data_IF_606645403189
#
_entry.id   IF_606645403189
#
_cell.length_a   1.000
_cell.length_b   1.000
_cell.length_c   1.000
_cell.angle_alpha   90.00
_cell.angle_beta   90.00
_cell.angle_gamma   90.00
#
_symmetry.space_group_name_H-M   'P 1'
#
loop_
_entity.id
_entity.type
_entity.pdbx_description
1 polymer ?
#
# COMPACT_ATOMS: atom_id res chain seq x y z
N UNK A 1 -10.51 47.14 -40.23
CA UNK A 1 -9.14 47.03 -39.63
C UNK A 1 -9.03 46.60 -38.27
N UNK A 2 -8.15 45.32 -38.25
CA UNK A 2 -7.38 44.64 -36.91
C UNK A 2 -6.55 45.64 -36.45
N UNK A 3 -6.71 45.79 -35.51
CA UNK A 3 -5.38 46.31 -34.56
C UNK A 3 -4.37 45.50 -34.83
N UNK A 4 -2.74 45.59 -34.88
CA UNK A 4 -1.95 44.88 -35.11
C UNK A 4 -1.82 45.01 -33.65
N UNK A 5 -2.12 43.80 -33.09
CA UNK A 5 -1.74 43.43 -32.03
C UNK A 5 -0.49 43.39 -31.26
N UNK A 6 0.36 44.66 -31.42
CA UNK A 6 1.90 44.44 -31.13
C UNK A 6 2.36 44.14 -29.77
N UNK A 7 2.66 43.60 -29.00
CA UNK A 7 2.92 43.55 -27.64
C UNK A 7 4.30 44.76 -27.38
N UNK A 8 4.33 44.70 -26.36
CA UNK A 8 5.84 46.02 -26.09
C UNK A 8 6.95 45.69 -25.97
N UNK A 9 8.32 45.79 -25.77
CA UNK A 9 9.01 45.40 -25.55
C UNK A 9 9.12 44.58 -23.56
N UNK A 10 8.63 45.22 -23.14
CA UNK A 10 8.28 45.05 -21.86
C UNK A 10 7.98 43.54 -21.75
N UNK A 11 6.42 43.79 -22.11
CA UNK A 11 5.54 42.32 -22.43
C UNK A 11 6.48 40.95 -22.99
N UNK A 12 7.49 41.35 -24.42
CA UNK A 12 7.76 40.51 -25.20
C UNK A 12 9.21 39.80 -23.95
N UNK A 13 9.55 41.02 -23.12
CA UNK A 13 10.47 40.16 -22.01
C UNK A 13 9.88 39.51 -21.03
N UNK A 14 8.31 39.96 -20.41
CA UNK A 14 8.14 39.08 -19.58
C UNK A 14 7.59 37.71 -20.16
N UNK A 15 7.29 37.66 -21.54
CA UNK A 15 6.80 36.28 -22.09
C UNK A 15 8.11 35.31 -22.33
N UNK A 16 9.42 36.02 -22.94
CA UNK A 16 10.54 35.32 -22.60
C UNK A 16 10.85 34.72 -21.56
N UNK A 17 10.68 35.72 -20.52
CA UNK A 17 11.39 35.34 -18.92
C UNK A 17 10.40 34.00 -18.17
N UNK A 18 9.03 34.27 -18.84
CA UNK A 18 7.74 33.00 -18.82
C UNK A 18 8.08 31.77 -19.11
N UNK A 19 8.77 31.77 -20.46
CA UNK A 19 8.95 30.82 -20.94
C UNK A 19 10.44 30.06 -20.41
N UNK A 20 11.16 30.66 -20.08
CA UNK A 20 12.56 30.60 -19.42
C UNK A 20 11.85 29.65 -17.95
N UNK A 21 11.64 30.01 -17.52
CA UNK A 21 11.36 30.23 -16.04
C UNK A 21 9.64 28.17 -16.23
N UNK A 22 9.18 28.38 -17.14
CA UNK A 22 8.43 27.60 -17.60
C UNK A 22 8.83 26.39 -17.88
N UNK A 23 10.14 26.61 -18.97
CA UNK A 23 10.83 25.17 -19.01
C UNK A 23 11.82 24.88 -18.03
N UNK A 24 12.72 25.80 -17.22
CA UNK A 24 13.15 25.06 -15.81
C UNK A 24 11.79 24.30 -14.89
N UNK A 25 10.92 25.25 -14.88
CA UNK A 25 9.71 24.23 -13.85
C UNK A 25 9.29 22.77 -14.71
N UNK A 26 9.37 22.72 -16.05
CA UNK A 26 9.18 21.53 -16.63
C UNK A 26 10.01 20.41 -16.46
N UNK A 27 11.50 20.93 -16.78
CA UNK A 27 12.80 19.74 -16.10
C UNK A 27 12.35 19.37 -14.77
N UNK A 28 12.56 20.69 -13.92
CA UNK A 28 11.94 19.87 -12.38
C UNK A 28 11.08 18.95 -12.30
N UNK A 29 9.96 19.44 -12.94
CA UNK A 29 8.95 18.26 -12.72
C UNK A 29 9.10 17.22 -13.17
N UNK A 30 9.52 17.01 -14.66
CA UNK A 30 10.46 15.85 -15.31
C UNK A 30 10.93 14.60 -14.33
N UNK A 31 12.36 15.81 -13.26
CA UNK A 31 13.21 15.07 -12.65
C UNK A 31 12.11 14.72 -11.41
N UNK A 32 11.82 15.52 -10.49
CA UNK A 32 11.08 15.02 -9.40
C UNK A 32 9.84 14.09 -9.37
N UNK A 33 8.71 13.85 -10.42
CA UNK A 33 8.14 13.12 -10.78
C UNK A 33 8.29 11.89 -11.19
N UNK A 34 9.44 12.20 -11.54
CA UNK A 34 9.77 10.50 -12.23
C UNK A 34 9.48 9.12 -11.18
N UNK A 35 9.38 9.46 -10.19
CA UNK A 35 8.57 7.95 -8.86
C UNK A 35 7.58 8.05 -9.10
N UNK A 36 6.63 9.04 -8.92
CA UNK A 36 5.18 9.48 -9.06
C UNK A 36 4.28 7.98 -10.27
N UNK A 37 3.81 7.23 -9.77
CA UNK A 37 3.22 6.25 -10.53
C UNK A 37 2.17 7.27 -11.43
N UNK A 38 1.36 8.16 -10.89
CA UNK A 38 0.42 9.03 -11.36
C UNK A 38 0.60 9.79 -11.81
N UNK A 39 2.42 10.52 -12.39
CA UNK A 39 2.83 11.62 -13.09
C UNK A 39 2.79 10.85 -15.09
N UNK A 40 2.89 12.27 -15.49
CA UNK A 40 3.49 11.98 -16.88
C UNK A 40 4.83 11.72 -17.11
N UNK A 41 5.30 12.20 -15.96
CA UNK A 41 7.04 11.89 -16.16
C UNK A 41 7.12 10.26 -15.66
N UNK A 42 6.33 9.58 -15.25
CA UNK A 42 6.89 8.88 -14.16
C UNK A 42 7.81 7.59 -15.49
N UNK A 43 8.84 7.24 -14.52
CA UNK A 43 9.96 6.62 -14.94
C UNK A 43 9.67 5.13 -14.67
N UNK A 44 9.33 3.76 -15.22
CA UNK A 44 9.28 2.83 -14.27
C UNK A 44 10.78 2.28 -13.52
N UNK A 45 11.49 2.00 -14.39
CA UNK A 45 12.71 2.12 -14.43
C UNK A 45 13.36 2.60 -12.76
N UNK A 46 13.46 3.76 -12.64
CA UNK A 46 13.28 4.65 -10.87
C UNK A 46 12.65 4.78 -10.53
N UNK A 47 11.20 4.70 -10.18
CA UNK A 47 10.15 4.67 -9.36
C UNK A 47 10.15 3.08 -8.83
N UNK A 48 9.87 1.94 -9.58
CA UNK A 48 10.19 0.95 -8.82
C UNK A 48 11.66 0.16 -8.53
N UNK A 49 12.25 1.08 -8.99
CA UNK A 49 14.03 1.02 -8.58
C UNK A 49 13.83 0.80 -6.78
N UNK A 50 14.41 -0.80 -6.57
CA UNK A 50 14.33 -1.33 -5.47
C UNK A 50 16.01 -0.46 -4.90
N UNK A 51 15.50 -0.14 -3.18
CA UNK A 51 17.16 0.33 -2.46
C UNK A 51 16.89 -0.63 -1.19
N UNK A 52 15.86 -0.01 0.09
CA UNK A 52 15.20 -0.14 1.28
C UNK A 52 15.01 -1.89 1.12
N UNK A 53 14.15 -1.94 0.29
CA UNK A 53 14.17 -3.44 -0.02
C UNK A 53 15.30 -4.24 -0.03
N UNK A 54 16.67 -4.05 -0.75
CA UNK A 54 17.00 -5.28 -0.86
C UNK A 54 18.49 -5.28 0.56
N UNK A 55 18.64 -3.91 1.21
CA UNK A 55 19.09 -4.38 2.81
C UNK A 55 18.21 -4.92 3.16
N UNK A 56 16.84 -5.16 3.51
CA UNK A 56 15.92 -5.91 4.06
C UNK A 56 15.87 -6.99 3.71
N UNK A 57 15.70 -7.26 2.55
CA UNK A 57 16.10 -8.68 2.00
C UNK A 57 17.53 -9.55 2.41
N UNK A 58 18.20 -8.73 2.79
CA UNK A 58 19.34 -9.43 2.92
C UNK A 58 19.40 -9.35 4.29
N UNK A 59 18.77 -8.71 5.65
CA UNK A 59 18.91 -8.65 6.95
C UNK A 59 17.93 -9.82 6.87
N UNK A 60 16.80 -9.92 6.89
CA UNK A 60 16.57 -10.97 6.97
C UNK A 60 16.89 -12.31 6.28
N UNK A 61 17.32 -12.63 5.42
CA UNK A 61 17.96 -13.82 5.50
C UNK A 61 19.06 -14.38 6.22
N UNK A 62 19.67 -13.27 6.54
CA UNK A 62 20.58 -13.70 7.50
C UNK A 62 20.18 -13.76 9.19
N UNK A 63 19.07 -13.31 9.06
CA UNK A 63 18.28 -13.91 10.29
C UNK A 63 17.59 -15.74 10.35
N UNK A 64 17.32 -15.77 9.01
CA UNK A 64 16.95 -17.36 8.94
C UNK A 64 17.76 -18.39 8.68
N UNK A 65 19.06 -17.32 8.14
CA UNK A 65 19.69 -19.19 7.77
C UNK A 65 20.77 -18.99 9.09
N UNK A 66 20.83 -18.05 10.29
CA UNK A 66 21.61 -18.73 11.90
C UNK A 66 20.21 -19.55 12.31
N UNK A 67 19.36 -20.08 12.06
CA UNK A 67 17.75 -20.70 12.59
C UNK A 67 18.56 -22.17 11.87
N UNK A 68 18.57 -22.21 10.70
CA UNK A 68 18.84 -23.49 10.01
C UNK A 68 19.31 -24.80 10.46
N UNK A 69 19.98 -24.46 11.64
CA UNK A 69 20.76 -25.75 12.79
C UNK A 69 20.07 -25.84 13.98
N UNK A 70 18.94 -24.87 13.98
CA UNK A 70 18.14 -25.26 15.14
C UNK A 70 16.79 -25.61 15.18
N UNK A 71 16.74 -27.32 15.29
CA UNK A 71 15.94 -27.97 15.03
C UNK A 71 15.02 -28.48 16.18
N UNK A 72 13.87 -27.17 16.56
CA UNK A 72 12.89 -27.38 17.57
C UNK A 72 12.32 -28.69 16.76
N UNK A 73 12.06 -29.60 17.63
CA UNK A 73 10.57 -30.73 16.99
C UNK A 73 9.26 -30.03 17.16
N UNK A 74 8.91 -30.47 15.47
CA UNK A 74 7.36 -29.58 15.75
C UNK A 74 6.65 -29.96 16.45
N UNK A 75 5.96 -29.46 17.61
CA UNK A 75 4.95 -29.17 18.61
C UNK A 75 4.34 -30.34 18.02
N UNK A 76 4.14 -31.75 19.53
CA UNK A 76 3.02 -32.40 18.64
C UNK A 76 1.80 -31.65 18.31
N UNK A 77 0.89 -32.30 17.12
CA UNK A 77 -0.13 -32.08 16.98
C UNK A 77 -1.58 -31.87 17.84
N UNK A 78 -1.42 -30.91 18.82
CA UNK A 78 -1.92 -31.21 19.86
C UNK A 78 -3.95 -30.18 19.69
N UNK A 79 -4.82 -31.12 19.08
CA UNK A 79 -5.82 -30.63 19.08
C UNK A 79 -6.46 -30.27 20.36
N UNK A 80 -5.78 -30.70 21.83
CA UNK A 80 -6.30 -29.96 22.79
C UNK A 80 -6.02 -28.19 22.83
N UNK A 81 -7.05 -27.71 23.71
CA UNK A 81 -7.16 -26.47 24.34
C UNK A 81 -6.41 -26.34 25.29
N UNK A 82 -4.81 -25.70 24.64
CA UNK A 82 -4.14 -25.01 25.49
C UNK A 82 -4.59 -23.83 25.94
N UNK A 83 -4.52 -23.43 26.66
CA UNK A 83 -5.09 -21.92 27.47
C UNK A 83 -4.54 -20.86 26.19
N UNK A 84 -5.38 -19.73 25.41
CA UNK A 84 -5.31 -19.13 24.29
C UNK A 84 -3.79 -18.35 25.16
N UNK A 85 -2.50 -18.26 24.02
CA UNK A 85 -1.40 -17.50 24.13
C UNK A 85 -1.48 -16.34 24.65
N UNK A 86 -1.30 -15.52 25.82
CA UNK A 86 -1.17 -14.33 25.96
C UNK A 86 -0.13 -13.42 25.15
N UNK A 87 -0.75 -12.80 24.43
CA UNK A 87 0.47 -11.76 23.17
C UNK A 87 -0.37 -10.56 23.10
N UNK A 88 0.47 -9.47 22.44
CA UNK A 88 -0.60 -8.11 22.28
C UNK A 88 -0.82 -8.17 20.24
N UNK A 89 -0.29 -9.36 19.99
CA UNK A 89 -0.04 -9.37 18.54
C UNK A 89 -0.04 -10.65 18.20
N UNK A 90 -1.57 -10.81 17.08
CA UNK A 90 -1.13 -12.43 16.89
C UNK A 90 -1.03 -11.89 14.80
N UNK A 91 0.01 -12.83 14.45
CA UNK A 91 0.48 -12.65 13.29
C UNK A 91 0.32 -13.47 12.24
N UNK A 92 -0.79 -13.95 11.35
CA UNK A 92 -1.39 -14.71 10.72
C UNK A 92 -0.40 -14.52 9.20
N UNK A 93 0.61 -15.38 8.53
CA UNK A 93 1.33 -15.41 7.33
C UNK A 93 0.14 -16.10 6.41
N UNK A 94 0.01 -16.14 5.68
CA UNK A 94 -0.98 -17.11 4.64
C UNK A 94 0.21 -17.47 3.53
N UNK A 95 0.22 -18.75 3.06
CA UNK A 95 1.33 -19.05 1.91
C UNK A 95 0.62 -20.17 1.53
N UNK A 96 0.87 -19.58 -0.30
CA UNK A 96 0.82 -19.95 -1.44
C UNK A 96 1.79 -20.38 -2.23
N UNK A 97 2.04 -22.23 -2.65
CA UNK A 97 3.62 -22.39 -3.93
C UNK A 97 3.38 -21.69 -4.82
N UNK A 98 4.03 -21.19 -5.10
CA UNK A 98 4.12 -19.92 -5.75
C UNK A 98 5.41 -21.20 -7.10
N UNK A 99 4.80 -20.78 -8.42
CA UNK A 99 5.68 -21.02 -9.83
C UNK A 99 7.09 -21.10 -9.48
N UNK A 100 7.80 -19.86 -9.46
CA UNK A 100 9.38 -19.28 -9.57
C UNK A 100 9.96 -19.41 -8.20
N UNK A 101 9.23 -17.96 -7.08
CA UNK A 101 10.07 -17.98 -5.80
C UNK A 101 9.50 -18.01 -5.28
N UNK A 102 9.64 -18.90 -3.75
CA UNK A 102 8.81 -18.68 -2.51
C UNK A 102 9.74 -17.76 -2.17
N UNK A 103 9.10 -16.48 -1.25
CA UNK A 103 8.91 -15.52 0.03
C UNK A 103 8.81 -15.30 1.19
N UNK A 104 8.49 -16.74 1.63
CA UNK A 104 8.37 -16.82 3.09
C UNK A 104 9.31 -16.79 3.70
N UNK A 105 10.68 -17.05 3.39
CA UNK A 105 12.20 -16.92 4.28
C UNK A 105 12.22 -15.60 4.64
N UNK A 106 11.92 -14.36 3.72
CA UNK A 106 12.04 -13.33 3.31
C UNK A 106 10.88 -12.79 4.46
N UNK A 107 9.87 -12.75 4.65
CA UNK A 107 9.16 -12.33 4.96
C UNK A 107 8.75 -12.78 6.71
N UNK A 108 9.39 -13.79 6.69
CA UNK A 108 8.98 -14.36 8.52
C UNK A 108 10.22 -14.04 9.11
N UNK A 109 11.43 -13.59 8.38
CA UNK A 109 12.74 -13.20 8.70
C UNK A 109 12.54 -11.57 9.25
N UNK A 110 12.15 -11.04 7.81
CA UNK A 110 11.85 -9.20 8.00
C UNK A 110 10.96 -9.12 9.19
N UNK A 111 9.61 -9.78 9.65
CA UNK A 111 9.39 -9.21 10.97
C UNK A 111 9.47 -9.59 12.06
N UNK A 112 10.79 -10.27 12.24
CA UNK A 112 11.14 -10.67 13.57
C UNK A 112 12.69 -10.07 13.75
N UNK A 113 13.25 -10.16 12.78
CA UNK A 113 14.82 -9.75 12.92
C UNK A 113 15.06 -8.82 13.78
N UNK A 114 14.94 -7.57 13.70
CA UNK A 114 14.78 -6.70 14.64
C UNK A 114 14.29 -6.58 15.89
N UNK A 115 13.49 -7.50 16.09
CA UNK A 115 12.72 -7.38 17.58
C UNK A 115 13.93 -8.02 18.83
N UNK A 116 13.89 -7.21 19.91
CA UNK A 116 14.02 -7.52 20.94
C UNK A 116 13.70 -8.99 21.52
N UNK A 117 14.17 -9.64 22.44
CA UNK A 117 13.25 -10.36 22.81
C UNK A 117 12.02 -10.46 23.56
N UNK A 118 11.71 -8.92 24.56
CA UNK A 118 10.70 -8.75 25.12
C UNK A 118 9.66 -8.40 23.77
N UNK A 119 9.95 -8.07 22.76
CA UNK A 119 8.83 -7.70 21.64
C UNK A 119 8.21 -8.50 21.36
N UNK A 120 9.51 -9.82 20.86
CA UNK A 120 9.15 -11.24 20.19
C UNK A 120 8.14 -11.95 21.39
N UNK A 121 8.55 -11.83 22.32
CA UNK A 121 7.41 -12.62 23.50
C UNK A 121 6.24 -12.32 23.34
N UNK A 122 6.24 -10.97 22.98
CA UNK A 122 4.25 -10.59 22.57
C UNK A 122 3.81 -10.56 21.02
N UNK A 123 4.69 -11.48 20.22
CA UNK A 123 3.63 -11.72 19.37
C UNK A 123 3.76 -13.08 19.14
N UNK A 124 2.44 -13.76 18.59
CA UNK A 124 1.97 -15.23 17.86
C UNK A 124 2.57 -14.65 16.82
N UNK A 125 3.20 -15.78 16.04
CA UNK A 125 3.58 -16.01 14.58
C UNK A 125 2.85 -17.38 14.11
N UNK A 126 1.78 -17.25 13.42
CA UNK A 126 1.42 -18.33 12.36
C UNK A 126 1.37 -18.50 11.00
N UNK A 127 1.81 -19.55 10.46
CA UNK A 127 1.73 -19.83 9.20
C UNK A 127 0.60 -20.83 8.81
N UNK A 128 0.28 -20.47 8.03
CA UNK A 128 -1.03 -21.06 6.88
C UNK A 128 -0.54 -21.71 5.72
N UNK A 129 -0.14 -23.15 5.92
CA UNK A 129 0.18 -23.40 4.45
C UNK A 129 -1.46 -23.60 3.50
N UNK A 130 -1.81 -23.01 2.89
CA UNK A 130 -3.06 -22.90 2.05
C UNK A 130 -2.82 -23.87 0.81
N UNK A 131 -2.38 -25.04 0.91
CA UNK A 131 -2.58 -26.49 -0.35
C UNK A 131 -3.35 -27.22 0.56
N UNK A 132 -3.98 -27.97 -0.77
CA UNK A 132 -4.36 -29.27 0.11
C UNK A 132 -3.51 -30.66 0.79
N UNK A 133 -2.66 -30.30 -0.03
CA UNK A 133 -1.31 -31.38 0.74
C UNK A 133 0.39 -29.88 0.78
N UNK A 134 0.28 -30.02 1.99
CA UNK A 134 1.41 -28.78 2.54
C UNK A 134 2.40 -29.12 2.13
N UNK A 135 2.73 -30.66 1.69
CA UNK A 135 4.10 -30.82 1.28
C UNK A 135 4.74 -30.55 -0.07
N UNK A 136 3.74 -30.28 -0.77
CA UNK A 136 3.75 -29.52 -2.25
C UNK A 136 3.99 -28.13 -1.90
N UNK A 137 4.64 -27.80 -1.26
CA UNK A 137 4.86 -26.27 -0.73
C UNK A 137 6.42 -26.55 -0.36
N UNK A 138 7.11 -25.65 -0.93
CA UNK A 138 8.69 -26.10 -1.05
C UNK A 138 10.04 -25.56 0.54
N UNK A 139 8.75 -24.75 0.63
CA UNK A 139 9.29 -24.04 2.53
C UNK A 139 8.79 -24.73 3.41
N UNK A 140 7.60 -26.09 3.16
CA UNK A 140 6.72 -26.80 4.15
C UNK A 140 7.74 -27.08 5.11
N UNK A 141 8.92 -28.02 4.57
CA UNK A 141 9.26 -29.03 5.21
C UNK A 141 10.68 -28.20 5.54
N UNK A 142 11.21 -27.34 5.59
CA UNK A 142 12.18 -27.12 5.70
C UNK A 142 12.71 -26.46 7.45
N UNK A 143 13.61 -26.94 8.16
CA UNK A 143 13.78 -26.43 9.18
C UNK A 143 13.93 -25.27 9.96
N UNK A 144 13.82 -23.97 9.24
CA UNK A 144 13.67 -22.47 9.77
C UNK A 144 12.22 -22.56 10.12
N UNK A 145 11.33 -23.01 9.27
CA UNK A 145 9.86 -22.78 9.39
C UNK A 145 9.38 -23.10 10.75
N UNK A 146 9.63 -24.25 11.36
CA UNK A 146 9.33 -24.70 12.35
C UNK A 146 10.00 -24.12 13.36
N UNK A 147 11.50 -23.89 13.55
CA UNK A 147 12.26 -22.35 14.38
C UNK A 147 11.66 -21.22 14.43
N UNK A 148 11.30 -20.81 13.65
CA UNK A 148 10.72 -19.19 13.94
C UNK A 148 9.10 -19.33 14.19
N UNK A 149 8.31 -19.88 13.25
CA UNK A 149 6.91 -19.67 13.68
C UNK A 149 6.68 -20.62 14.82
N UNK A 150 5.60 -20.14 15.76
CA UNK A 150 5.03 -20.33 16.73
C UNK A 150 4.02 -21.45 16.33
N UNK A 151 3.36 -21.33 15.74
CA UNK A 151 1.98 -22.24 15.10
C UNK A 151 2.13 -22.38 13.07
N UNK A 152 2.93 -23.74 12.88
CA UNK A 152 2.43 -23.77 11.40
C UNK A 152 1.24 -24.54 11.39
N UNK A 153 0.54 -24.40 10.65
CA UNK A 153 -0.64 -24.43 10.26
C UNK A 153 -1.16 -24.98 9.00
N UNK A 154 -1.93 -26.26 8.70
CA UNK A 154 -2.75 -26.97 7.53
C UNK A 154 -4.26 -26.47 7.78
N UNK A 155 -4.77 -26.97 6.38
CA UNK A 155 -6.43 -27.26 6.19
C UNK A 155 -6.81 -28.21 7.47
N UNK A 156 -6.02 -29.37 7.93
CA UNK A 156 -6.66 -30.32 8.42
C UNK A 156 -6.61 -29.92 10.42
N UNK A 157 -5.26 -29.13 10.71
CA UNK A 157 -5.08 -28.56 11.81
C UNK A 157 -6.31 -27.27 11.92
N UNK A 158 -6.50 -27.12 10.74
CA UNK A 158 -7.81 -25.83 11.20
C UNK A 158 -9.02 -26.51 11.12
N UNK A 159 -9.37 -27.53 10.90
CA UNK A 159 -10.29 -28.28 10.13
C UNK A 159 -11.21 -27.76 9.13
N UNK A 160 -10.25 -27.67 8.68
CA UNK A 160 -11.53 -26.73 6.86
C UNK A 160 -11.52 -27.88 5.80
N UNK A 161 -12.73 -27.09 5.41
CA UNK A 161 -13.81 -28.06 4.46
C UNK A 161 -12.94 -28.44 3.08
N UNK A 162 -12.27 -29.58 3.29
CA UNK A 162 -11.11 -30.53 2.14
C UNK A 162 -11.67 -30.51 1.02
N UNK A 163 -13.08 -31.29 1.46
CA UNK A 163 -13.73 -31.52 -0.25
C UNK A 163 -14.50 -29.90 -0.99
N UNK A 164 -14.54 -29.00 -0.33
CA UNK A 164 -14.88 -27.70 -0.85
C UNK A 164 -13.37 -27.09 -1.18
N UNK A 165 -12.41 -27.15 -1.15
CA UNK A 165 -10.91 -26.37 -0.69
C UNK A 165 -10.82 -27.22 -1.94
N UNK A 166 -10.13 -28.32 -2.38
CA UNK A 166 -9.72 -29.38 -3.26
C UNK A 166 -11.06 -29.24 -4.87
N UNK A 167 -12.18 -29.24 -4.67
CA UNK A 167 -13.27 -28.43 -5.87
C UNK A 167 -12.17 -27.00 -6.09
N UNK A 168 -12.35 -25.76 -5.47
CA UNK A 168 -11.69 -24.97 -5.50
C UNK A 168 -10.53 -24.91 -6.36
N UNK A 169 -9.59 -25.59 -5.57
CA UNK A 169 -8.04 -26.15 -6.49
C UNK A 169 -8.21 -26.43 -7.79
N UNK A 170 -9.37 -27.80 -8.01
CA UNK A 170 -9.44 -28.04 -9.23
C UNK A 170 -10.21 -27.28 -10.58
N UNK A 171 -10.82 -26.04 -10.50
CA UNK A 171 -11.60 -25.15 -11.16
C UNK A 171 -10.98 -24.41 -10.97
N UNK A 172 -9.91 -24.04 -10.46
CA UNK A 172 -8.59 -22.68 -10.48
C UNK A 172 -9.47 -21.40 -10.02
N UNK A 173 -10.56 -21.69 -8.89
CA UNK A 173 -10.93 -20.69 -8.22
C UNK A 173 -10.39 -19.82 -7.24
N UNK A 174 -9.48 -19.08 -7.73
CA UNK A 174 -8.51 -18.06 -6.83
C UNK A 174 -9.08 -17.76 -5.90
N UNK A 175 -9.83 -16.91 -6.28
CA UNK A 175 -10.47 -15.84 -5.54
C UNK A 175 -11.23 -16.43 -4.10
N UNK A 176 -12.40 -17.16 -4.66
CA UNK A 176 -12.96 -18.00 -2.97
C UNK A 176 -12.23 -18.49 -2.57
N UNK A 177 -11.01 -19.22 -3.02
CA UNK A 177 -10.59 -20.03 -2.12
C UNK A 177 -9.40 -18.73 -1.31
N UNK A 178 -8.85 -17.28 -1.80
CA UNK A 178 -8.35 -16.67 -1.03
C UNK A 178 -9.16 -15.94 -0.08
N UNK A 179 -10.21 -16.05 0.19
CA UNK A 179 -11.45 -15.57 1.02
C UNK A 179 -11.64 -16.97 2.35
N UNK A 180 -11.46 -17.91 1.72
CA UNK A 180 -11.20 -19.02 3.01
C UNK A 180 -10.38 -18.78 3.74
N UNK A 181 -8.83 -18.72 3.27
CA UNK A 181 -7.68 -19.06 3.54
C UNK A 181 -7.52 -18.00 4.69
N UNK A 182 -7.67 -16.32 4.51
CA UNK A 182 -8.12 -15.24 4.75
C UNK A 182 -8.83 -15.99 6.20
N UNK A 183 -10.02 -16.26 5.70
CA UNK A 183 -10.91 -16.17 7.18
C UNK A 183 -10.20 -17.52 8.06
N UNK A 184 -9.84 -18.25 7.27
CA UNK A 184 -8.90 -19.28 8.39
C UNK A 184 -8.02 -19.01 9.21
N UNK A 185 -7.08 -18.23 8.40
CA UNK A 185 -6.14 -17.07 9.07
C UNK A 185 -6.66 -16.47 10.18
N UNK A 186 -7.26 -15.96 10.26
CA UNK A 186 -8.55 -14.79 10.95
C UNK A 186 -8.86 -15.46 12.22
N UNK A 187 -9.62 -16.71 12.26
CA UNK A 187 -9.81 -17.73 12.92
C UNK A 187 -9.21 -18.53 14.10
N UNK A 188 -7.57 -19.06 13.17
CA UNK A 188 -6.52 -19.00 13.72
C UNK A 188 -6.16 -18.48 14.86
N UNK A 189 -6.19 -17.06 14.79
CA UNK A 189 -5.73 -16.01 15.96
C UNK A 189 -6.49 -15.91 16.84
N UNK A 190 -8.17 -15.54 16.62
CA UNK A 190 -8.95 -15.65 17.17
C UNK A 190 -8.92 -16.77 18.44
N UNK A 191 -8.96 -18.50 17.95
CA UNK A 191 -9.18 -19.48 18.95
C UNK A 191 -7.78 -19.35 19.29
N UNK A 192 -6.41 -19.54 18.97
CA UNK A 192 -5.13 -19.64 19.94
C UNK A 192 -4.66 -18.59 20.42
N UNK A 193 -4.83 -17.24 20.70
CA UNK A 193 -4.69 -16.19 21.10
C UNK A 193 -5.62 -14.60 21.66
N UNK A 194 -5.12 -14.32 22.94
CA UNK A 194 -6.35 -13.25 23.26
C UNK A 194 -5.68 -12.24 22.37
N UNK A 195 -4.88 -11.97 21.68
CA UNK A 195 -4.33 -11.41 21.04
C UNK A 195 -5.24 -9.46 20.60
N UNK A 196 -5.31 -8.74 21.25
CA UNK A 196 -6.11 -7.15 20.73
C UNK A 196 -6.20 -7.32 19.15
N UNK A 197 -4.69 -7.34 18.54
CA UNK A 197 -4.67 -7.11 17.46
C UNK A 197 -4.31 -7.96 16.52
N UNK A 198 -4.96 -8.30 15.21
CA UNK A 198 -4.33 -9.31 14.42
C UNK A 198 -3.68 -9.00 13.10
N UNK A 199 -2.43 -9.09 12.87
CA UNK A 199 -1.66 -8.73 11.67
C UNK A 199 -2.01 -9.85 10.32
N UNK A 200 -2.60 -9.43 9.61
CA UNK A 200 -2.74 -10.74 8.56
C UNK A 200 -1.40 -10.06 7.61
N UNK A 201 -0.89 -11.02 7.07
CA UNK A 201 0.03 -11.17 5.93
C UNK A 201 -0.02 -12.13 4.94
N UNK A 202 0.30 -11.34 3.53
CA UNK A 202 0.82 -12.63 2.15
C UNK A 202 2.18 -13.02 2.72
N UNK A 203 2.51 -14.01 2.22
CA UNK A 203 4.12 -14.23 2.25
C UNK A 203 5.26 -14.04 1.11
N UNK A 204 4.98 -12.53 0.69
CA UNK A 204 5.71 -11.84 -0.23
C UNK A 204 5.46 -10.17 0.66
N UNK A 205 5.89 -10.19 1.75
CA UNK A 205 5.85 -8.93 2.09
C UNK A 205 7.26 -8.85 3.12
N UNK A 206 7.97 -7.63 3.09
CA UNK A 206 8.64 -7.29 3.65
C UNK A 206 9.20 -6.05 4.68
N UNK A 207 8.98 -6.32 5.53
CA UNK A 207 8.59 -5.68 7.21
C UNK A 207 10.04 -4.37 6.71
N UNK A 208 9.57 -3.07 7.16
CA UNK A 208 10.70 -2.71 8.06
C UNK A 208 11.02 -2.80 9.51
N UNK A 209 12.93 -2.10 9.88
CA UNK A 209 13.27 -2.56 10.64
C UNK A 209 12.51 -1.66 12.48
N UNK A 210 11.72 -1.09 12.14
CA UNK A 210 10.71 0.02 13.11
C UNK A 210 9.10 -1.04 12.98
N UNK A 211 9.05 -1.89 12.27
CA UNK A 211 7.59 -1.89 11.90
C UNK A 211 6.40 -1.75 13.37
N UNK A 212 7.16 -2.81 14.10
CA UNK A 212 6.61 -3.19 15.34
C UNK A 212 6.48 -1.60 16.55
N UNK A 213 6.94 -1.18 16.78
CA UNK A 213 6.71 0.29 17.39
C UNK A 213 6.41 1.05 16.87
N UNK A 214 6.23 1.72 15.39
CA UNK A 214 5.36 2.33 14.84
C UNK A 214 3.93 1.69 14.22
N UNK A 215 3.72 0.49 14.59
CA UNK A 215 2.55 -0.31 14.26
C UNK A 215 1.39 0.08 15.51
N UNK A 216 2.31 -0.06 17.24
CA UNK A 216 1.67 -0.10 18.19
C UNK A 216 1.48 1.24 18.41
N UNK A 217 2.12 1.96 17.71
CA UNK A 217 1.95 3.47 18.44
C UNK A 217 0.84 3.86 17.90
N UNK A 218 0.86 3.09 16.37
CA UNK A 218 0.25 4.30 15.55
C UNK A 218 -1.30 3.62 16.14
N UNK A 219 -1.73 2.72 16.71
CA UNK A 219 -2.90 1.53 17.32
C UNK A 219 -3.24 2.41 18.03
N UNK A 220 -2.14 3.07 19.35
CA UNK A 220 -2.59 3.50 20.31
C UNK A 220 -3.22 5.07 19.67
N UNK A 221 -2.63 5.49 18.79
CA UNK A 221 -3.09 7.20 18.37
C UNK A 221 -4.95 7.05 17.46
N UNK A 222 -4.81 5.72 17.12
CA UNK A 222 -6.08 5.22 16.80
C UNK A 222 -7.21 5.31 17.75
N UNK A 223 -6.89 4.43 18.81
CA UNK A 223 -8.00 4.54 20.05
C UNK A 223 -8.03 6.00 20.51
N UNK A 224 -6.95 6.77 20.42
CA UNK A 224 -7.31 8.28 21.09
C UNK A 224 -8.17 9.42 19.96
N UNK A 225 -7.71 8.82 18.32
CA UNK A 225 -9.02 9.50 17.36
C UNK A 225 -10.26 9.34 17.39
N UNK A 226 -10.28 7.80 18.29
CA UNK A 226 -11.57 7.46 18.22
C UNK A 226 -12.43 8.29 19.10
N UNK A 227 -11.96 8.22 20.45
CA UNK A 227 -12.26 8.48 22.15
C UNK A 227 -12.80 10.58 21.41
N UNK A 228 -11.54 11.50 20.79
CA UNK A 228 -11.72 12.57 19.96
C UNK A 228 -12.97 12.52 18.88
N UNK A 229 -13.21 11.63 18.60
CA UNK A 229 -14.48 11.94 17.13
C UNK A 229 -14.26 11.93 16.60
N UNK A 230 -12.49 11.93 15.77
CA UNK A 230 -12.17 12.34 14.95
C UNK A 230 -11.90 11.26 13.83
N UNK A 231 -12.63 10.01 13.78
CA UNK A 231 -12.64 8.61 13.25
C UNK A 231 -13.96 8.33 13.72
N UNK A 232 -14.79 7.63 12.79
CA UNK A 232 -15.86 6.84 13.29
C UNK A 232 -15.29 5.01 13.68
N UNK A 233 -15.91 4.18 13.77
CA UNK A 233 -15.36 3.11 14.19
C UNK A 233 -14.80 2.73 12.86
N UNK A 234 -13.65 1.84 12.93
CA UNK A 234 -12.77 1.87 12.20
C UNK A 234 -12.66 0.01 11.68
N UNK A 235 -12.14 -0.59 10.62
CA UNK A 235 -11.91 -1.97 10.19
C UNK A 235 -10.89 -2.32 10.44
N UNK A 236 -9.88 -1.40 9.86
CA UNK A 236 -8.21 -1.93 9.37
C UNK A 236 -7.19 -0.81 9.82
N UNK A 237 -6.14 -1.13 9.83
CA UNK A 237 -5.12 -0.57 9.77
C UNK A 237 -3.84 -1.01 8.46
N UNK A 238 -3.63 -0.56 7.46
CA UNK A 238 -2.86 -0.51 6.00
C UNK A 238 -1.47 -0.11 6.76
N UNK A 239 -0.49 -1.78 6.25
CA UNK A 239 1.04 -1.44 6.54
C UNK A 239 1.50 -1.34 5.57
N UNK A 240 0.48 -1.40 4.28
CA UNK A 240 1.27 -1.29 2.83
C UNK A 240 0.04 -0.37 2.06
N UNK A 241 0.79 0.36 1.31
CA UNK A 241 -0.22 0.98 0.40
C UNK A 241 0.43 1.24 -0.86
N UNK A 242 0.02 1.05 -1.96
CA UNK A 242 1.07 1.80 -3.42
C UNK A 242 0.27 3.34 -3.71
N UNK A 243 1.37 4.35 -3.71
CA UNK A 243 0.71 5.33 -4.54
C UNK A 243 0.39 5.39 -5.57
N UNK A 244 0.19 3.88 -6.48
CA UNK A 244 -0.65 3.96 -7.95
C UNK A 244 -1.95 4.54 -7.78
N UNK A 245 -2.32 4.40 -7.04
CA UNK A 245 -3.79 4.46 -6.83
C UNK A 245 -4.22 5.86 -6.36
N UNK A 246 -3.23 6.39 -5.62
CA UNK A 246 -3.37 7.73 -5.58
C UNK A 246 -2.69 9.17 -6.36
N UNK A 247 -3.38 8.86 -7.86
CA UNK A 247 -3.07 9.78 -8.88
C UNK A 247 -4.69 10.94 -8.89
N UNK A 248 -4.52 11.51 -9.85
CA UNK A 248 -5.56 12.12 -9.94
C UNK A 248 -6.82 11.76 -10.66
N UNK A 249 -7.35 10.76 -9.91
CA UNK A 249 -8.46 10.10 -9.89
C UNK A 249 -9.73 10.96 -10.73
N UNK A 250 -10.30 10.21 -12.13
CA UNK A 250 -11.60 11.14 -12.85
C UNK A 250 -12.83 11.25 -11.74
N UNK A 251 -13.18 10.20 -10.12
CA UNK A 251 -14.53 10.70 -9.47
C UNK A 251 -13.70 11.88 -8.51
N UNK A 252 -12.61 12.76 -8.62
CA UNK A 252 -12.72 14.05 -8.22
C UNK A 252 -12.56 14.82 -8.77
N UNK A 253 -12.35 14.80 -10.35
CA UNK A 253 -12.54 15.93 -11.01
C UNK A 253 -13.15 17.23 -10.70
N UNK A 254 -14.50 17.61 -10.08
CA UNK A 254 -15.43 18.67 -9.11
C UNK A 254 -14.16 19.04 -8.84
N UNK A 255 -13.72 17.98 -7.72
CA UNK A 255 -13.13 19.49 -6.34
C UNK A 255 -11.69 20.00 -7.52
N UNK A 256 -10.60 19.00 -8.62
CA UNK A 256 -10.28 19.82 -9.10
C UNK A 256 -10.26 21.09 -9.95
N UNK A 257 -11.97 21.38 -10.89
CA UNK A 257 -11.97 22.41 -11.54
C UNK A 257 -12.31 23.62 -10.38
N UNK A 258 -12.93 23.21 -9.18
CA UNK A 258 -12.87 24.00 -8.30
C UNK A 258 -11.72 24.85 -8.04
N UNK A 259 -10.84 23.97 -7.64
CA UNK A 259 -9.75 24.02 -7.58
C UNK A 259 -8.94 25.59 -8.34
N UNK A 260 -8.87 24.69 -9.42
CA UNK A 260 -8.17 25.38 -10.85
C UNK A 260 -8.64 26.97 -11.16
N UNK A 261 -10.10 26.94 -10.90
CA UNK A 261 -11.21 27.99 -11.19
C UNK A 261 -10.97 29.19 -10.23
N UNK A 262 -11.04 28.72 -8.80
CA UNK A 262 -10.27 29.39 -7.70
C UNK A 262 -9.32 29.92 -7.64
N UNK A 263 -7.60 29.24 -8.92
CA UNK A 263 -7.17 29.61 -8.67
C UNK A 263 -7.04 31.15 -9.78
N UNK A 264 -7.51 30.21 -11.05
CA UNK A 264 -7.83 31.32 -11.97
C UNK A 264 -8.56 32.74 -12.00
N UNK A 265 -9.43 32.50 -10.69
CA UNK A 265 -9.97 33.84 -10.25
C UNK A 265 -9.43 34.69 -9.25
N UNK A 266 -8.22 34.02 -8.61
CA UNK A 266 -7.26 34.95 -7.89
C UNK A 266 -6.29 35.49 -8.17
N UNK A 267 -6.25 34.65 -9.44
CA UNK A 267 -4.69 35.24 -10.10
C UNK A 267 -5.38 36.25 -11.05
N UNK A 268 -6.68 36.39 -11.60
CA UNK A 268 -6.97 37.31 -12.33
C UNK A 268 -7.51 38.38 -11.51
N UNK A 269 -8.51 38.20 -10.75
CA UNK A 269 -8.69 39.76 -9.50
C UNK A 269 -7.78 40.22 -9.21
N UNK A 270 -6.49 39.80 -8.78
CA UNK A 270 -5.45 39.97 -8.21
C UNK A 270 -4.62 41.62 -9.26
N UNK A 271 -4.69 40.83 -10.62
CA UNK A 271 -3.97 41.36 -11.72
C UNK A 271 -4.71 42.57 -11.81
N UNK A 272 -6.17 42.53 -12.29
CA UNK A 272 -7.31 43.55 -11.93
C UNK A 272 -6.97 44.58 -11.34
N UNK A 273 -7.21 44.01 -9.62
CA UNK A 273 -6.76 45.14 -8.77
C UNK A 273 -5.70 45.96 -8.94
N UNK A 274 -4.59 44.93 -9.26
CA UNK A 274 -3.49 46.01 -9.03
C UNK A 274 -2.96 46.40 -10.53
N UNK A 275 -4.06 46.47 -11.41
CA UNK A 275 -4.34 46.80 -12.96
C UNK A 275 -5.07 48.65 -12.84
N UNK A 276 -5.87 48.34 -11.42
CA UNK A 276 -6.62 49.41 -10.71
C UNK A 276 -5.95 50.42 -10.08
N UNK A 277 -5.00 49.91 -9.22
CA UNK A 277 -4.01 50.82 -8.09
C UNK A 277 -2.66 51.04 -8.85
N UNK A 278 -2.38 50.79 -9.45
CA UNK A 278 -1.24 50.80 -10.33
C UNK A 278 -0.44 51.11 -11.91
N UNK A 279 -0.13 52.47 -11.96
CA UNK A 279 0.01 53.29 -13.36
C UNK A 279 0.77 51.86 -13.99
N UNK A 280 1.90 51.55 -13.51
CA UNK A 280 2.69 50.28 -13.96
C UNK A 280 2.42 49.55 -14.43
N UNK A 281 1.23 48.93 -13.51
CA UNK A 281 0.55 47.78 -14.09
C UNK A 281 -0.57 47.71 -15.14
N UNK A 282 -1.17 48.77 -15.11
CA UNK A 282 -2.09 49.08 -16.09
C UNK A 282 -1.26 49.50 -17.45
N UNK A 283 -0.18 49.61 -17.24
CA UNK A 283 1.14 49.78 -18.66
C UNK A 283 1.40 48.37 -19.64
N UNK A 284 1.28 47.13 -18.26
CA UNK A 284 2.44 46.33 -18.85
C UNK A 284 1.07 45.44 -18.98
N UNK A 285 -0.23 45.49 -18.25
CA UNK A 285 -1.09 44.46 -18.31
C UNK A 285 -2.81 44.69 -19.20
N UNK A 286 -2.34 44.95 -20.38
CA UNK A 286 -2.99 45.45 -21.63
C UNK A 286 -4.37 44.43 -21.63
N UNK A 287 -5.04 44.64 -21.80
CA UNK A 287 -6.54 43.43 -22.58
C UNK A 287 -5.71 42.67 -22.77
N UNK A 288 -5.02 42.36 -24.28
CA UNK A 288 -4.56 41.32 -24.95
C UNK A 288 -3.61 40.62 -24.14
N UNK A 289 -2.64 41.17 -23.00
CA UNK A 289 -1.28 40.76 -22.48
C UNK A 289 -2.30 39.93 -21.15
N UNK A 290 -3.55 40.47 -20.51
CA UNK A 290 -4.17 39.71 -19.58
C UNK A 290 -4.69 38.62 -20.20
N UNK A 291 -5.19 38.76 -21.56
CA UNK A 291 -5.95 37.34 -22.26
C UNK A 291 -4.94 36.36 -22.39
N UNK A 292 -3.57 37.16 -22.87
CA UNK A 292 -2.35 35.57 -22.98
C UNK A 292 -1.78 35.13 -21.33
N UNK A 293 -2.02 35.88 -20.19
CA UNK A 293 -1.50 35.61 -18.64
C UNK A 293 -2.45 34.35 -18.34
N UNK A 294 -3.79 34.89 -18.83
CA UNK A 294 -4.70 34.05 -18.42
C UNK A 294 -5.06 32.79 -18.72
N UNK A 295 -5.51 33.10 -20.29
CA UNK A 295 -5.59 31.56 -20.72
C UNK A 295 -4.26 31.28 -21.44
N UNK A 296 -3.19 31.59 -21.46
CA UNK A 296 -1.74 30.92 -22.12
C UNK A 296 -1.04 30.54 -20.35
N UNK A 297 -0.46 31.27 -19.71
CA UNK A 297 0.58 31.17 -18.87
C UNK A 297 0.02 30.32 -17.93
N UNK A 298 -1.44 30.71 -17.08
CA UNK A 298 -2.13 30.23 -16.27
C UNK A 298 -2.68 28.70 -16.50
N UNK A 299 -3.15 28.34 -17.56
CA UNK A 299 -3.08 27.29 -18.07
C UNK A 299 -2.04 25.97 -18.16
N UNK A 300 -1.18 26.85 -18.67
CA UNK A 300 0.26 25.87 -18.67
C UNK A 300 0.41 25.82 -17.37
N UNK A 301 0.97 26.36 -16.35
CA UNK A 301 1.10 26.49 -15.29
C UNK A 301 0.18 25.12 -14.41
N UNK A 302 -0.66 25.38 -13.95
CA UNK A 302 -1.83 24.13 -14.06
C UNK A 302 -2.07 22.96 -14.60
N UNK A 303 -1.83 23.02 -15.91
CA UNK A 303 -1.70 21.55 -16.64
C UNK A 303 0.22 21.08 -16.26
N UNK A 304 1.06 22.01 -15.70
CA UNK A 304 2.29 21.03 -15.24
C UNK A 304 2.09 20.55 -13.90
N UNK A 305 1.23 21.29 -12.76
CA UNK A 305 0.51 20.58 -12.23
C UNK A 305 0.38 19.29 -12.03
N UNK A 306 -0.77 18.73 -12.96
CA UNK A 306 -1.50 17.51 -12.95
C UNK A 306 -0.21 17.06 -14.01
N UNK A 307 0.40 17.05 -14.92
CA UNK A 307 1.65 16.28 -15.57
C UNK A 307 2.11 16.02 -14.41
N UNK A 308 2.55 16.27 -13.30
CA UNK A 308 3.55 16.32 -12.36
C UNK A 308 3.10 15.42 -11.10
N UNK A 309 1.82 14.56 -11.72
CA UNK A 309 1.08 13.63 -10.45
C UNK A 309 0.80 14.07 -9.24
N UNK A 310 -0.44 13.84 -8.66
CA UNK A 310 -1.04 14.07 -7.43
C UNK A 310 0.24 13.47 -6.47
N UNK A 311 1.11 12.69 -5.99
CA UNK A 311 2.06 12.13 -5.47
C UNK A 311 2.82 13.14 -4.88
N UNK A 312 3.16 13.60 -6.13
CA UNK A 312 4.89 14.94 -6.50
C UNK A 312 3.70 16.09 -5.90
N UNK A 313 2.80 16.41 -6.38
CA UNK A 313 2.37 17.84 -5.83
C UNK A 313 1.99 17.53 -4.57
N UNK A 314 1.21 16.96 -4.14
CA UNK A 314 0.33 16.83 -2.87
C UNK A 314 0.17 15.23 -2.11
N UNK A 315 1.93 14.90 -1.34
CA UNK A 315 2.41 13.73 -0.85
C UNK A 315 1.54 13.70 0.28
N UNK A 316 1.62 12.13 0.81
CA UNK A 316 0.53 11.86 2.33
C UNK A 316 1.63 12.28 3.32
N UNK A 317 1.02 13.22 4.25
CA UNK A 317 2.49 13.80 5.00
C UNK A 317 2.59 12.21 6.23
N UNK A 318 3.77 11.87 6.83
CA UNK A 318 3.90 11.12 7.90
C UNK A 318 3.25 11.04 8.72
N UNK A 319 2.62 9.51 8.89
CA UNK A 319 1.60 9.10 10.49
C UNK A 319 0.34 8.86 9.58
N UNK A 320 -0.63 8.88 10.43
CA UNK A 320 -1.96 7.83 10.55
C UNK A 320 -2.83 9.26 9.63
N UNK A 321 -3.49 8.03 7.93
CA UNK A 321 -4.38 8.83 7.35
C UNK A 321 -5.81 7.97 7.20
N UNK A 322 -6.98 8.36 7.37
CA UNK A 322 -8.15 8.29 6.34
C UNK A 322 -7.76 7.84 5.13
N UNK A 323 -7.94 6.26 4.36
CA UNK A 323 -7.83 6.03 3.48
C UNK A 323 -9.22 5.27 3.30
N UNK A 324 -10.65 5.50 3.23
CA UNK A 324 -11.29 5.06 2.91
C UNK A 324 -11.93 5.02 1.18
N UNK A 325 -10.62 5.60 0.34
CA UNK A 325 -11.31 5.35 -1.25
C UNK A 325 -9.61 5.11 -1.71
N UNK A 326 -9.32 4.42 -3.17
CA UNK A 326 -8.29 4.60 -3.25
C UNK A 326 -6.95 3.79 -2.66
N UNK A 327 -7.36 3.48 -1.24
CA UNK A 327 -6.49 2.43 -0.92
C UNK A 327 -6.83 1.11 -1.66
N UNK A 328 -5.56 0.20 -1.95
CA UNK A 328 -5.63 -1.55 -2.44
C UNK A 328 -4.64 -2.45 -1.13
N UNK A 329 -5.65 -3.68 -1.51
CA UNK A 329 -4.19 -4.35 -1.23
C UNK A 329 -4.36 -5.11 -0.10
N UNK A 330 -4.53 -6.51 -0.09
CA UNK A 330 -4.57 -7.42 1.36
C UNK A 330 -3.18 -7.57 1.78
N UNK A 331 -1.84 -7.36 1.29
CA UNK A 331 -0.93 -8.29 1.35
C UNK A 331 -0.26 -7.78 3.26
N UNK A 332 -0.67 -6.63 3.84
CA UNK A 332 -0.35 -6.29 5.56
C UNK A 332 -1.41 -5.54 5.57
N UNK A 333 -2.43 -6.18 6.39
CA UNK A 333 -3.59 -5.50 7.20
C UNK A 333 -3.28 -5.59 8.96
N UNK A 334 -3.35 -4.62 9.60
CA UNK A 334 -3.86 -4.80 11.08
C UNK A 334 -5.53 -4.80 11.49
N UNK A 335 -6.07 -6.11 12.31
CA UNK A 335 -7.54 -6.08 12.34
C UNK A 335 -7.80 -5.82 13.64
N UNK A 336 -8.28 -5.12 14.61
CA UNK A 336 -9.09 -5.38 15.80
C UNK A 336 -9.75 -6.67 16.04
N UNK A 337 -9.94 -7.13 17.16
CA UNK A 337 -9.84 -8.47 17.65
C UNK A 337 -11.44 -8.35 17.25
N UNK A 338 -12.16 -7.22 17.80
CA UNK A 338 -13.23 -6.87 17.79
C UNK A 338 -13.98 -6.90 16.45
N UNK A 339 -13.51 -6.35 15.27
CA UNK A 339 -13.75 -6.50 14.25
C UNK A 339 -13.46 -8.30 13.87
N UNK A 340 -12.91 -9.10 14.14
CA UNK A 340 -12.71 -10.15 13.31
C UNK A 340 -13.90 -11.01 12.99
N UNK A 341 -14.52 -11.30 14.17
CA UNK A 341 -16.01 -11.79 13.34
C UNK A 341 -16.67 -11.38 13.02
N UNK A 342 -17.17 -9.97 12.41
CA UNK A 342 -17.43 -9.38 11.84
C UNK A 342 -16.59 -9.97 10.07
N UNK A 343 -16.08 -9.57 10.20
CA UNK A 343 -14.95 -9.66 9.37
C UNK A 343 -15.27 -11.32 8.62
N UNK A 344 -15.10 -12.22 9.52
CA UNK A 344 -14.94 -13.40 9.04
C UNK A 344 -16.64 -13.99 8.41
N UNK A 345 -17.15 -13.63 9.12
CA UNK A 345 -18.79 -13.95 8.37
C UNK A 345 -18.80 -13.13 7.40
N UNK A 346 -18.19 -12.01 6.89
CA UNK A 346 -18.54 -11.41 5.70
C UNK A 346 -18.11 -12.29 4.35
N UNK A 347 -16.82 -12.66 4.67
CA UNK A 347 -16.02 -13.51 3.98
C UNK A 347 -16.89 -14.54 3.50
N UNK A 348 -16.92 -15.65 4.65
CA UNK A 348 -17.74 -16.44 4.54
C UNK A 348 -19.29 -16.23 3.49
N UNK A 349 -19.90 -15.38 3.43
CA UNK A 349 -20.99 -15.03 3.05
C UNK A 349 -20.72 -14.52 1.60
N UNK A 350 -19.58 -13.83 1.23
CA UNK A 350 -19.31 -13.70 -0.32
C UNK A 350 -18.45 -14.74 -0.85
N UNK A 351 -17.67 -15.63 -0.20
CA UNK A 351 -17.67 -16.88 -0.77
C UNK A 351 -18.71 -17.96 -1.10
N UNK A 352 -20.03 -17.65 -0.90
CA UNK A 352 -20.94 -18.13 -1.22
C UNK A 352 -21.79 -17.74 -2.21
N UNK A 353 -20.85 -16.40 -2.87
CA UNK A 353 -21.94 -15.57 -4.05
C UNK A 353 -21.65 -15.87 -4.85
N UNK A 354 -22.46 -15.80 -6.08
CA UNK A 354 -22.73 -16.42 -7.71
C UNK A 354 -21.10 -15.92 -8.57
N UNK A 355 -20.85 -14.57 -7.95
CA UNK A 355 -20.27 -13.93 -8.52
C UNK A 355 -18.57 -13.74 -7.71
N UNK A 356 -17.42 -14.45 -8.10
CA UNK A 356 -16.45 -14.65 -7.43
C UNK A 356 -15.76 -12.99 -7.42
N UNK A 357 -15.28 -12.80 -6.13
CA UNK A 357 -14.78 -11.77 -5.37
C UNK A 357 -13.60 -11.74 -5.50
N UNK A 358 -12.46 -10.82 -5.11
CA UNK A 358 -11.34 -10.84 -4.45
C UNK A 358 -11.30 -10.08 -3.02
N UNK A 359 -10.28 -10.81 -2.44
CA UNK A 359 -9.93 -10.36 -0.52
C UNK A 359 -10.33 -9.13 -0.36
N UNK A 360 -9.98 -8.36 -1.46
CA UNK A 360 -9.28 -6.87 -1.44
C UNK A 360 -10.94 -6.19 -1.33
N UNK A 361 -11.61 -6.26 -2.34
CA UNK A 361 -13.22 -6.16 -2.76
C UNK A 361 -13.57 -6.51 -1.35
N UNK A 362 -13.82 -7.76 -1.34
CA UNK A 362 -14.54 -7.79 -0.18
C UNK A 362 -14.92 -7.32 1.41
N UNK A 363 -13.49 -7.15 1.59
CA UNK A 363 -12.91 -6.27 3.16
C UNK A 363 -13.79 -4.96 2.70
N UNK A 364 -13.87 -4.40 1.37
CA UNK A 364 -13.78 -2.59 0.99
C UNK A 364 -15.16 -2.65 1.44
N UNK A 365 -15.90 -3.57 0.48
CA UNK A 365 -17.41 -3.73 0.32
C UNK A 365 -18.09 -3.96 1.89
N UNK A 366 -17.19 -4.81 2.94
CA UNK A 366 -17.94 -4.28 4.34
C UNK A 366 -17.75 -3.26 5.11
N UNK A 367 -16.24 -2.49 4.80
CA UNK A 367 -15.93 -1.50 5.38
C UNK A 367 -17.64 -0.33 4.76
N UNK A 368 -17.74 -0.44 3.75
CA UNK A 368 -18.93 0.68 2.81
C UNK A 368 -20.01 0.36 3.93
N UNK A 369 -20.42 -1.07 3.32
CA UNK A 369 -22.09 -1.36 4.01
C UNK A 369 -22.27 -1.04 5.44
N UNK A 370 -20.83 -0.71 6.76
CA UNK A 370 -20.89 -1.34 7.95
C UNK A 370 -20.64 0.24 8.21
N UNK A 371 -20.19 1.53 7.22
CA UNK A 371 -19.28 2.55 7.08
C UNK A 371 -18.43 3.14 8.30
N UNK A 372 -17.39 1.88 7.79
CA UNK A 372 -16.05 1.87 8.81
C UNK A 372 -15.34 2.67 8.28
N UNK A 373 -13.99 3.29 8.82
CA UNK A 373 -13.23 3.61 8.34
C UNK A 373 -11.81 2.97 8.25
N UNK A 374 -11.07 3.13 7.02
CA UNK A 374 -10.00 2.17 6.34
C UNK A 374 -8.73 2.94 6.82
N UNK A 375 -7.96 2.74 7.63
CA UNK A 375 -6.68 3.88 7.80
C UNK A 375 -5.45 3.05 7.32
N UNK A 376 -4.21 3.93 6.97
CA UNK A 376 -3.38 3.79 6.63
C UNK A 376 -2.54 4.24 7.41
N UNK A 377 -1.04 3.55 7.77
CA UNK A 377 0.23 4.30 7.99
C UNK A 377 1.38 4.84 6.93
N UNK A 378 1.82 6.08 6.93
CA UNK A 378 2.66 6.53 5.93
C UNK A 378 3.80 6.72 6.94
N UNK A 379 5.23 6.73 6.42
CA UNK A 379 5.61 5.56 5.42
C UNK A 379 4.82 4.48 5.55
N UNK A 380 4.84 3.31 4.52
CA UNK A 380 4.36 2.49 4.38
C UNK A 380 5.17 1.36 5.66
N UNK A 381 4.90 0.49 6.32
CA UNK A 381 5.34 -0.64 7.23
C UNK A 381 6.35 -1.75 6.30
N UNK A 382 5.31 -1.95 5.46
CA UNK A 382 5.83 -3.26 4.62
C UNK A 382 5.87 -2.80 3.43
N UNK A 383 6.42 -3.84 2.71
CA UNK A 383 6.91 -3.95 0.98
C UNK A 383 6.32 -4.90 0.68
N UNK A 384 6.04 -4.62 -0.80
CA UNK A 384 5.35 -6.39 -1.48
C UNK A 384 6.63 -6.35 -2.61
N UNK A 385 7.43 -7.30 -2.37
CA UNK A 385 8.35 -8.03 -2.98
C UNK A 385 8.43 -9.39 -3.68
N UNK A 386 6.99 -9.93 -3.54
CA UNK A 386 6.43 -10.86 -4.84
C UNK A 386 6.79 -10.16 -6.19
N UNK A 387 7.91 -11.12 -6.82
CA UNK A 387 8.16 -11.23 -8.37
C UNK A 387 7.20 -11.05 -9.00
N UNK A 388 6.43 -12.40 -8.91
CA UNK A 388 5.29 -13.11 -9.54
C UNK A 388 4.07 -13.26 -8.54
N UNK A 389 2.73 -12.99 -8.87
CA UNK A 389 1.79 -13.07 -8.32
C UNK A 389 0.89 -14.68 -8.58
N UNK A 390 0.52 -15.28 -7.67
CA UNK A 390 0.04 -17.14 -7.66
C UNK A 390 -1.01 -16.77 -8.83
N UNK A 391 -1.40 -15.31 -8.90
CA UNK A 391 -2.61 -15.57 -9.50
C UNK A 391 -2.83 -15.11 -10.83
N UNK A 392 -1.70 -15.39 -11.76
CA UNK A 392 -1.28 -14.75 -12.47
C UNK A 392 -0.52 -16.09 -13.62
N UNK A 393 -0.59 -16.17 -14.65
CA UNK A 393 0.57 -16.87 -15.80
C UNK A 393 1.85 -16.57 -16.34
N UNK A 394 2.50 -16.25 -15.39
CA UNK A 394 4.03 -15.27 -15.89
C UNK A 394 4.52 -16.59 -16.75
N UNK A 395 4.66 -15.77 -17.95
CA UNK A 395 5.84 -16.17 -18.94
C UNK A 395 7.48 -15.86 -18.30
N UNK A 396 8.74 -16.96 -18.43
CA UNK A 396 9.85 -17.02 -18.34
C UNK A 396 10.65 -15.91 -18.76
N UNK A 397 10.16 -15.07 -20.06
CA UNK A 397 10.45 -13.60 -20.34
C UNK A 397 10.44 -12.66 -20.00
N UNK A 398 9.29 -12.72 -18.73
CA UNK A 398 8.94 -11.45 -17.60
C UNK A 398 10.35 -11.56 -16.90
N UNK A 399 10.96 -12.21 -16.41
CA UNK A 399 12.35 -12.07 -15.63
C UNK A 399 13.58 -11.66 -16.60
N UNK A 400 13.42 -10.51 -17.61
CA UNK A 400 13.94 -10.37 -18.43
C UNK A 400 14.10 -8.97 -17.95
N UNK A 401 13.23 -8.12 -17.29
CA UNK A 401 13.11 -7.05 -16.48
C UNK A 401 14.11 -6.36 -14.84
N UNK A 402 14.75 -5.01 -15.15
CA UNK A 402 15.90 -4.69 -15.09
C UNK A 402 16.34 -5.45 -13.26
N UNK A 403 14.91 -5.61 -12.40
CA UNK A 403 15.01 -5.57 -10.93
C UNK A 403 14.48 -7.33 -10.48
N UNK A 404 15.27 -7.65 -9.53
CA UNK A 404 15.14 -8.93 -9.28
C UNK A 404 14.03 -8.90 -7.69
N UNK A 405 14.13 -7.91 -7.13
CA UNK A 405 13.29 -7.42 -6.11
C UNK A 405 11.91 -6.63 -6.82
N UNK A 406 10.96 -6.78 -7.00
CA UNK A 406 9.89 -6.01 -7.17
C UNK A 406 8.14 -6.10 -6.39
N UNK A 407 7.56 -5.57 -6.61
CA UNK A 407 6.08 -5.97 -6.81
C UNK A 407 5.14 -6.11 -7.43
N UNK A 408 4.24 -7.85 -7.63
CA UNK A 408 3.23 -7.97 -8.79
C UNK A 408 2.26 -6.86 -8.97
N UNK A 409 1.82 -6.52 -10.25
CA UNK A 409 1.27 -5.42 -10.86
C UNK A 409 1.49 -4.02 -10.64
N UNK A 410 3.02 -3.82 -10.08
CA UNK A 410 3.18 -2.60 -9.34
C UNK A 410 2.44 -1.83 -8.04
N UNK A 411 1.99 -3.36 -7.43
CA UNK A 411 2.07 -2.79 -5.88
C UNK A 411 3.24 -2.76 -4.89
N UNK A 412 3.53 -1.75 -4.76
CA UNK A 412 5.06 -1.14 -4.73
C UNK A 412 4.61 0.34 -3.87
N UNK A 413 5.06 0.27 -2.72
CA UNK A 413 5.63 1.85 -2.30
C UNK A 413 6.77 2.40 -2.31
N UNK A 414 6.35 3.47 -2.89
CA UNK A 414 7.66 4.51 -2.80
C UNK A 414 8.45 5.11 -2.20
N UNK A 415 7.35 5.26 -1.00
CA UNK A 415 7.71 5.97 0.42
C UNK A 415 8.43 4.89 1.24
N UNK A 416 8.01 3.68 1.46
CA UNK A 416 9.25 2.56 1.79
C UNK A 416 10.47 2.37 1.41
N UNK A 417 10.25 3.16 0.41
CA UNK A 417 12.20 3.15 -0.40
C UNK A 417 13.00 4.35 0.05
N UNK A 418 11.77 5.84 0.40
CA UNK A 418 12.95 6.64 0.58
C UNK A 418 12.80 6.98 1.78
N UNK A 419 12.18 6.11 3.09
CA UNK A 419 12.59 6.01 4.37
C UNK A 419 14.08 6.22 5.20
N UNK A 420 14.42 5.50 3.97
CA UNK A 420 16.21 4.96 4.67
C UNK A 420 17.49 6.18 3.89
N UNK A 421 16.87 7.36 4.19
CA UNK A 421 17.71 8.91 3.79
C UNK A 421 17.78 9.10 5.04
N UNK A 422 17.50 9.50 5.77
CA UNK A 422 17.68 10.20 7.40
C UNK A 422 18.61 9.37 7.83
#
# INVERSE_FOLDING_TARGET
MTPNMALSRKQLAIGISFSIIYLVLLLLSRSRSARDPGSYFFLPEAGYRPKYSLTRVEESLRYVSGRNHSTRPLPPISSSAKAAQRVDICVGIITAKRPFQQNLDTTMGSILDTLSKDQRSTIALQVLFAQTNPVDHPDYAQPWVSSIADHVLTYDILDAPMSAIKRLERHRDIHRKSLLDYRLALKSCMERTNAQWIVILEDDVLARRDWYENTLKSLQNIIDWRQQGRIRDWLYLRLLYTEKFLGWNSEEWPKYLTFSLLTFMAVAGTLLCARKRSRLVRELATIPFLGITCFVFLPLLIGLIFLSGRVTMRPLKPGLHVMNRYGCCTQAMVFPRDKAPLLMEHLRKMGRERISMAVDTAIEQLADENKLDRLVLVPSQMQHVGAASYKENFKEEDWSKPYRVRGAHGVWSMSFEETYRD
#
